data_IF_425941005705
#
_entry.id   IF_425941005705
#
_cell.length_a   1.000
_cell.length_b   1.000
_cell.length_c   1.000
_cell.angle_alpha   90.00
_cell.angle_beta   90.00
_cell.angle_gamma   90.00
#
_symmetry.space_group_name_H-M   'P 1'
#
loop_
_entity.id
_entity.type
_entity.pdbx_description
1 polymer ?
#
# COMPACT_ATOMS: atom_id res chain seq x y z
N UNK A 1 -12.97 -3.56 -2.54
CA UNK A 1 -13.35 -3.06 -3.51
C UNK A 1 -12.60 -3.66 -4.43
N UNK A 2 -13.55 -4.06 -5.26
CA UNK A 2 -12.89 -4.54 -7.05
C UNK A 2 -13.39 -2.91 -7.63
N UNK A 3 -11.85 -3.27 -8.78
CA UNK A 3 -11.29 -2.59 -9.62
C UNK A 3 -12.43 -2.65 -10.95
N UNK A 4 -12.99 -2.09 -11.79
CA UNK A 4 -13.74 -1.94 -12.81
C UNK A 4 -12.75 -3.04 -13.80
N UNK A 5 -12.80 -4.10 -14.28
CA UNK A 5 -11.76 -4.70 -14.91
C UNK A 5 -11.61 -3.90 -16.37
N UNK A 6 -12.23 -2.92 -17.17
CA UNK A 6 -11.63 -2.36 -18.14
C UNK A 6 -10.57 -1.55 -18.11
N UNK A 7 -10.86 -0.70 -16.47
CA UNK A 7 -9.76 -0.04 -15.91
C UNK A 7 -8.56 -0.71 -15.90
N UNK A 8 -8.41 -1.69 -15.07
CA UNK A 8 -7.61 -2.72 -14.72
C UNK A 8 -6.46 -3.00 -16.18
N UNK A 9 -7.57 -3.29 -16.88
CA UNK A 9 -6.92 -4.21 -18.26
C UNK A 9 -5.80 -2.98 -19.10
N UNK A 10 -6.58 -1.87 -19.02
CA UNK A 10 -5.98 -0.95 -19.53
C UNK A 10 -4.67 -0.59 -19.54
N UNK A 11 -4.72 -0.59 -17.83
CA UNK A 11 -3.13 0.05 -17.18
C UNK A 11 -2.94 -0.65 -16.01
N UNK A 12 -2.63 -2.24 -16.04
CA UNK A 12 -2.57 -2.57 -14.41
C UNK A 12 -1.44 -2.00 -13.63
N UNK A 13 -0.64 -1.70 -13.94
CA UNK A 13 0.02 -1.31 -13.38
C UNK A 13 -0.21 0.24 -12.75
N UNK A 14 -0.71 1.13 -13.50
CA UNK A 14 -1.11 1.84 -13.19
C UNK A 14 -2.66 1.80 -12.13
N UNK A 15 -3.13 1.28 -12.42
CA UNK A 15 -4.41 0.48 -11.32
C UNK A 15 -3.34 0.11 -10.03
N UNK A 16 -2.92 -0.21 -9.66
CA UNK A 16 -2.25 -0.64 -8.38
C UNK A 16 -1.94 0.42 -7.71
N UNK A 17 -1.43 2.21 -8.27
CA UNK A 17 -1.28 2.84 -7.52
C UNK A 17 -2.43 3.56 -6.58
N UNK A 18 -4.21 3.45 -7.34
CA UNK A 18 -4.88 3.15 -6.76
C UNK A 18 -5.86 1.87 -5.58
N UNK A 19 -5.65 1.10 -5.90
CA UNK A 19 -6.07 0.01 -5.57
C UNK A 19 -5.61 -1.61 -5.96
N UNK A 20 -5.28 -2.78 -4.75
CA UNK A 20 -4.75 -3.49 -5.40
C UNK A 20 -6.02 -4.58 -5.58
N UNK A 21 -5.88 -4.66 -7.15
CA UNK A 21 -6.38 -5.66 -7.71
C UNK A 21 -6.25 -7.36 -7.92
N UNK A 22 -5.40 -7.52 -7.75
CA UNK A 22 -5.04 -8.78 -7.25
C UNK A 22 -5.18 -9.30 -5.60
N UNK A 23 -6.42 -10.34 -5.75
CA UNK A 23 -7.32 -10.81 -4.79
C UNK A 23 -6.13 -12.09 -4.21
N UNK A 24 -5.80 -12.36 -3.24
CA UNK A 24 -5.62 -13.91 -3.38
C UNK A 24 -6.13 -15.30 -4.03
N UNK A 25 -7.38 -15.40 -4.26
CA UNK A 25 -8.12 -16.28 -4.44
C UNK A 25 -8.39 -15.64 -6.09
N UNK A 26 -7.74 -14.72 -6.49
CA UNK A 26 -7.84 -14.19 -8.12
C UNK A 26 -7.13 -14.10 -9.33
N UNK A 27 -6.09 -15.06 -9.37
CA UNK A 27 -5.01 -15.42 -9.50
C UNK A 27 -4.97 -16.43 -10.09
N UNK A 28 -4.95 -17.02 -11.11
CA UNK A 28 -4.68 -18.25 -11.92
C UNK A 28 -3.09 -18.03 -13.01
N UNK A 29 -2.06 -18.85 -12.26
CA UNK A 29 -0.57 -18.47 -12.70
C UNK A 29 -0.45 -20.01 -13.50
N UNK A 30 0.39 -19.89 -14.78
CA UNK A 30 1.01 -21.08 -15.16
C UNK A 30 2.48 -21.19 -14.48
N UNK A 31 2.35 -22.41 -14.13
CA UNK A 31 3.68 -22.72 -13.45
C UNK A 31 4.83 -22.92 -14.38
N UNK A 32 4.89 -22.92 -16.00
CA UNK A 32 5.69 -22.47 -16.45
C UNK A 32 6.27 -21.23 -16.59
N UNK A 33 5.68 -20.31 -15.94
CA UNK A 33 6.03 -18.73 -16.31
C UNK A 33 6.17 -18.28 -15.20
N UNK A 34 5.50 -18.44 -14.09
CA UNK A 34 5.41 -17.91 -12.54
C UNK A 34 6.19 -19.13 -11.65
N UNK A 35 7.35 -18.82 -11.71
CA UNK A 35 7.95 -19.46 -10.41
C UNK A 35 7.55 -19.41 -9.37
N UNK A 36 8.24 -19.97 -7.69
CA UNK A 36 7.95 -19.68 -6.59
C UNK A 36 8.71 -18.58 -6.43
N UNK A 37 9.81 -18.01 -6.87
CA UNK A 37 10.57 -16.95 -6.38
C UNK A 37 9.80 -15.42 -6.42
N UNK A 38 8.68 -15.65 -7.31
CA UNK A 38 7.54 -14.44 -7.00
C UNK A 38 6.82 -13.90 -5.78
N UNK A 39 6.59 -15.29 -5.03
CA UNK A 39 6.29 -15.06 -4.22
C UNK A 39 6.85 -15.47 -2.92
N UNK A 40 8.25 -15.21 -3.07
CA UNK A 40 9.65 -15.45 -1.61
C UNK A 40 9.21 -13.50 -1.66
N UNK A 41 9.42 -13.60 0.07
CA UNK A 41 8.65 -12.66 0.35
C UNK A 41 8.48 -12.70 1.85
N UNK A 42 9.36 -12.05 2.49
CA UNK A 42 9.34 -11.57 4.42
C UNK A 42 8.03 -10.75 4.58
N UNK A 43 7.28 -10.64 3.90
CA UNK A 43 6.15 -9.64 4.31
C UNK A 43 4.59 -10.00 4.61
N UNK A 44 5.16 -9.63 6.15
CA UNK A 44 3.42 -10.29 6.97
C UNK A 44 2.61 -10.06 6.50
N UNK A 45 2.40 -8.84 5.45
CA UNK A 45 1.23 -7.74 4.67
C UNK A 45 1.34 -7.30 3.71
N UNK A 46 0.66 -7.08 2.72
CA UNK A 46 0.64 -6.20 1.58
C UNK A 46 1.96 -7.85 0.11
N UNK A 47 1.23 -9.26 0.57
CA UNK A 47 2.19 -10.23 0.33
C UNK A 47 1.38 -9.92 -1.71
N UNK A 48 0.20 -9.64 -1.47
CA UNK A 48 -0.50 -9.40 -2.86
C UNK A 48 -0.31 -8.77 -3.77
N UNK A 49 0.14 -7.48 -2.62
CA UNK A 49 0.07 -6.18 -3.69
C UNK A 49 1.66 -5.90 -3.99
N UNK A 50 3.02 -6.84 -3.73
CA UNK A 50 3.64 -6.79 -3.99
C UNK A 50 3.96 -7.55 -4.99
N UNK A 51 3.48 -9.13 -4.91
CA UNK A 51 3.21 -9.91 -6.04
C UNK A 51 2.59 -9.38 -7.23
N UNK A 52 1.56 -8.56 -6.85
CA UNK A 52 0.83 -8.12 -8.44
C UNK A 52 1.85 -6.66 -9.23
N UNK A 53 2.62 -5.66 -8.46
CA UNK A 53 3.64 -5.40 -8.62
C UNK A 53 4.94 -6.01 -9.61
N UNK A 54 5.47 -7.03 -9.37
CA UNK A 54 5.97 -8.01 -9.39
C UNK A 54 6.21 -8.43 -10.98
N UNK A 55 4.61 -8.81 -10.57
CA UNK A 55 3.78 -9.38 -11.88
C UNK A 55 3.88 -8.82 -13.23
N UNK A 56 3.21 -7.98 -12.92
CA UNK A 56 2.96 -6.41 -13.81
C UNK A 56 4.30 -6.02 -14.39
N UNK A 57 5.74 -5.84 -13.55
CA UNK A 57 6.73 -5.36 -13.79
C UNK A 57 7.13 -6.20 -14.68
N UNK A 58 7.01 -7.61 -15.10
CA UNK A 58 7.43 -8.70 -16.15
C UNK A 58 6.74 -9.33 -16.93
N UNK A 59 5.42 -9.39 -16.82
CA UNK A 59 4.68 -10.31 -17.67
C UNK A 59 3.46 -9.61 -18.24
N UNK A 60 3.16 -9.73 -19.24
CA UNK A 60 1.12 -9.11 -19.65
C UNK A 60 0.72 -10.42 -19.58
N UNK A 61 -0.30 -9.88 -18.98
CA UNK A 61 -1.24 -10.28 -18.07
C UNK A 61 -2.80 -10.14 -18.48
N UNK A 62 -3.54 -11.25 -18.57
CA UNK A 62 -5.25 -11.21 -19.42
C UNK A 62 -5.92 -11.17 -17.68
N UNK A 63 -6.79 -10.18 -18.25
CA UNK A 63 -8.29 -9.90 -17.09
C UNK A 63 -9.81 -10.76 -17.41
N UNK A 64 -10.34 -11.49 -16.85
CA UNK A 64 -11.35 -11.97 -16.90
C UNK A 64 -12.85 -10.59 -16.33
N UNK A 65 -13.28 -10.68 -17.37
CA UNK A 65 -14.13 -9.45 -17.36
C UNK A 65 -15.43 -10.16 -16.19
N UNK A 66 -16.05 -11.20 -16.35
CA UNK A 66 -16.92 -11.65 -15.17
C UNK A 66 -16.37 -12.37 -13.54
N UNK A 67 -17.55 -12.10 -12.72
CA UNK A 67 -16.87 -12.35 -11.53
C UNK A 67 -16.58 -13.90 -11.49
N UNK A 68 -15.64 -13.76 -10.82
CA UNK A 68 -14.68 -15.58 -10.60
C UNK A 68 -15.19 -16.02 -9.37
N UNK A 69 -14.75 -14.82 -8.24
CA UNK A 69 -14.19 -15.27 -6.45
C UNK A 69 -15.69 -14.07 -5.69
N UNK A 70 -15.36 -14.58 -4.97
CA UNK A 70 -16.40 -13.59 -3.63
C UNK A 70 -15.48 -12.99 -2.35
N UNK A 71 -15.07 -12.19 -1.99
CA UNK A 71 -14.02 -11.72 -0.87
C UNK A 71 -14.86 -11.53 -0.14
N UNK A 72 -14.77 -11.66 1.44
CA UNK A 72 -15.55 -11.51 2.73
C UNK A 72 -14.34 -10.78 3.53
N UNK A 73 -15.01 -9.46 3.69
CA UNK A 73 -14.37 -8.40 4.55
C UNK A 73 -15.03 -7.89 5.48
N UNK A 74 -14.23 -8.49 6.56
CA UNK A 74 -15.03 -8.62 8.44
C UNK A 74 -14.29 -7.69 9.33
N UNK A 75 -14.67 -7.24 10.27
CA UNK A 75 -14.14 -5.96 11.51
C UNK A 75 -13.02 -7.19 11.50
N UNK A 76 -13.04 -8.18 11.74
CA UNK A 76 -12.26 -9.07 12.42
C UNK A 76 -10.93 -9.25 11.13
N UNK A 77 -10.93 -8.94 9.89
CA UNK A 77 -9.98 -9.02 9.02
C UNK A 77 -8.28 -8.41 9.39
N UNK A 78 -7.34 -8.85 8.96
CA UNK A 78 -5.89 -8.49 10.00
C UNK A 78 -5.59 -7.58 9.21
N UNK A 79 -5.84 -6.55 7.80
CA UNK A 79 -5.87 -5.06 7.42
C UNK A 79 -6.02 -4.46 8.49
N UNK A 80 -7.26 -4.78 9.50
CA UNK A 80 -7.36 -3.84 10.44
C UNK A 80 -6.51 -3.50 11.69
N UNK A 81 -5.26 -4.63 11.55
CA UNK A 81 -4.68 -4.70 13.03
C UNK A 81 -3.91 -3.29 12.68
N UNK A 82 -3.53 -2.67 14.42
CA UNK A 82 -2.31 -1.88 14.19
C UNK A 82 -0.72 -2.25 13.05
N UNK A 83 -0.24 -3.24 13.23
CA UNK A 83 0.75 -3.91 12.38
C UNK A 83 0.88 -3.86 10.53
N UNK A 84 -0.41 -3.52 10.54
CA UNK A 84 -1.11 -3.67 9.06
C UNK A 84 -0.37 -2.58 8.49
N UNK A 85 -0.40 -1.19 9.49
CA UNK A 85 -0.01 0.48 9.01
C UNK A 85 1.54 0.01 9.34
N UNK A 86 2.16 -0.39 9.55
CA UNK A 86 3.35 0.13 9.71
C UNK A 86 4.10 -1.13 8.71
N UNK A 87 3.82 -2.08 8.28
CA UNK A 87 4.06 -2.98 6.90
C UNK A 87 4.03 -2.15 5.71
N UNK A 88 2.78 -1.68 6.25
CA UNK A 88 2.54 -0.56 4.52
C UNK A 88 3.88 0.11 3.91
N UNK A 89 4.48 1.19 5.10
CA UNK A 89 5.80 1.69 4.43
C UNK A 89 6.74 0.64 4.46
N UNK A 90 6.91 -0.62 4.78
CA UNK A 90 7.93 -1.61 4.25
C UNK A 90 7.74 -1.82 2.52
N UNK A 91 6.33 -2.62 3.03
CA UNK A 91 6.23 -3.41 0.90
C UNK A 91 6.41 -2.10 0.00
N UNK A 92 5.66 -0.75 0.08
CA UNK A 92 5.83 0.47 -0.03
C UNK A 92 7.63 0.65 -0.80
N UNK A 93 8.23 0.42 0.08
CA UNK A 93 9.94 0.45 0.11
C UNK A 93 10.12 -0.57 -0.94
N UNK A 94 9.77 -1.36 -0.81
CA UNK A 94 9.95 -2.66 -1.56
C UNK A 94 9.79 -2.77 -2.87
N UNK A 95 8.43 -2.30 -3.25
CA UNK A 95 7.76 -1.97 -4.64
C UNK A 95 8.40 -0.63 -5.46
N UNK A 96 8.99 0.40 -4.19
CA UNK A 96 9.92 1.21 -5.08
C UNK A 96 11.55 0.87 -5.27
N UNK A 97 11.80 -0.29 -5.14
CA UNK A 97 13.00 -0.79 -5.39
C UNK A 97 12.68 -1.65 -6.58
N UNK A 98 11.85 -2.36 -7.18
CA UNK A 98 11.39 -2.75 -8.41
C UNK A 98 11.89 -1.83 -9.83
N UNK A 99 11.97 -2.15 -11.15
CA UNK A 99 12.09 -1.59 -11.69
C UNK A 99 11.05 -1.17 -12.73
N UNK A 100 10.63 0.36 -11.77
CA UNK A 100 9.07 0.70 -12.33
C UNK A 100 9.12 1.62 -13.27
N UNK A 101 8.47 1.96 -14.65
CA UNK A 101 8.25 3.28 -15.08
C UNK A 101 8.23 4.62 -14.13
N UNK A 102 8.92 6.25 -14.42
CA UNK A 102 9.09 6.82 -13.60
C UNK A 102 8.02 7.69 -13.02
N UNK A 103 6.48 7.18 -13.79
CA UNK A 103 5.50 7.48 -13.62
C UNK A 103 4.43 6.62 -12.33
N UNK A 104 5.24 5.82 -12.57
CA UNK A 104 4.51 4.83 -11.75
C UNK A 104 5.48 4.94 -9.62
N UNK A 105 6.65 4.74 -10.43
CA UNK A 105 7.62 5.12 -9.02
C UNK A 105 7.23 6.59 -8.59
N UNK A 106 7.03 7.55 -8.98
CA UNK A 106 6.68 8.45 -8.37
C UNK A 106 4.82 8.42 -7.74
N UNK A 107 4.45 7.74 -8.12
CA UNK A 107 2.60 7.00 -7.60
C UNK A 107 3.03 6.09 -6.28
N UNK A 108 3.99 5.34 -6.51
CA UNK A 108 4.67 4.68 -5.24
C UNK A 108 4.84 5.37 -3.75
N UNK A 109 5.86 6.84 -4.44
CA UNK A 109 6.23 7.52 -3.44
C UNK A 109 5.48 8.25 -2.91
N UNK A 110 4.27 8.86 -3.78
CA UNK A 110 3.19 9.48 -3.30
C UNK A 110 2.25 8.69 -1.99
N UNK A 111 2.14 7.52 -1.99
CA UNK A 111 1.34 6.53 -1.18
C UNK A 111 2.45 6.56 -0.52
N UNK A 112 3.85 5.95 -0.13
CA UNK A 112 4.82 6.09 0.82
C UNK A 112 4.58 7.06 1.44
N UNK A 113 4.58 9.06 1.19
CA UNK A 113 4.66 9.73 1.78
C UNK A 113 3.24 9.94 2.44
N UNK A 114 2.29 9.04 1.85
CA UNK A 114 0.88 9.13 2.26
C UNK A 114 0.60 8.05 3.97
N UNK A 115 1.31 6.76 3.96
CA UNK A 115 1.66 6.24 4.39
C UNK A 115 2.20 6.65 5.88
N UNK A 116 3.40 7.56 5.80
CA UNK A 116 4.45 7.93 6.73
C UNK A 116 3.16 8.96 7.39
N UNK A 117 3.18 9.33 6.54
CA UNK A 117 1.73 10.68 7.24
C UNK A 117 0.75 9.68 8.41
N UNK A 118 0.03 8.77 7.75
CA UNK A 118 -0.75 7.81 8.68
C UNK A 118 -0.22 7.75 9.63
N UNK A 119 1.02 7.02 9.37
CA UNK A 119 1.70 6.41 10.77
C UNK A 119 2.03 7.73 11.97
N UNK A 120 1.93 8.92 11.26
CA UNK A 120 2.40 9.96 12.35
C UNK A 120 0.95 9.87 13.00
N UNK A 121 -0.27 9.98 12.34
CA UNK A 121 -1.03 10.52 12.58
C UNK A 121 -1.90 9.20 13.95
N UNK A 122 -1.72 8.37 13.88
CA UNK A 122 -1.72 6.97 14.83
C UNK A 122 -0.86 6.94 15.63
N UNK A 123 1.07 6.86 15.39
CA UNK A 123 1.58 7.51 16.89
C UNK A 123 0.92 8.82 17.93
N UNK A 124 0.37 9.81 16.66
CA UNK A 124 0.12 10.98 17.86
C UNK A 124 -1.59 10.54 18.49
N UNK A 125 -2.21 9.71 17.87
CA UNK A 125 -3.58 9.15 18.95
C UNK A 125 -3.15 8.11 19.96
N UNK A 126 -1.92 7.78 19.46
CA UNK A 126 -1.48 6.22 20.53
C UNK A 126 -0.83 7.41 21.66
N UNK A 127 -0.25 8.62 21.40
CA UNK A 127 0.14 9.56 22.70
C UNK A 127 2.08 9.01 22.50
N UNK A 128 2.46 8.44 21.27
CA UNK A 128 3.74 8.21 20.98
C UNK A 128 4.40 9.89 20.17
N UNK A 129 4.72 10.74 21.06
CA UNK A 129 4.91 11.70 20.08
C UNK A 129 6.32 11.58 19.63
N UNK A 130 7.32 11.36 20.16
CA UNK A 130 8.93 11.17 19.25
C UNK A 130 8.04 10.24 17.69
N UNK A 131 7.23 9.20 17.58
CA UNK A 131 7.53 8.52 16.73
C UNK A 131 6.41 9.27 15.98
N UNK A 132 5.91 9.92 16.08
CA UNK A 132 4.64 10.93 15.51
C UNK A 132 5.31 12.06 14.62
N UNK A 133 6.27 12.86 15.64
CA UNK A 133 7.14 13.68 14.87
C UNK A 133 7.71 13.11 13.65
N UNK A 134 8.89 11.71 13.75
CA UNK A 134 9.39 11.00 13.61
C UNK A 134 8.71 11.04 11.58
N UNK A 135 8.05 10.66 12.12
CA UNK A 135 7.14 9.66 10.70
C UNK A 135 6.39 11.43 9.78
N UNK A 136 5.94 12.16 10.90
CA UNK A 136 5.50 13.46 9.76
C UNK A 136 6.55 13.95 9.14
N UNK A 137 8.12 14.15 9.58
CA UNK A 137 9.04 14.96 8.97
C UNK A 137 9.38 13.72 7.69
N UNK A 138 9.62 12.94 7.74
CA UNK A 138 9.08 11.36 6.46
C UNK A 138 8.77 11.94 5.67
N UNK A 139 7.44 11.93 6.13
CA UNK A 139 6.42 12.33 4.79
C UNK A 139 6.50 13.47 3.99
N UNK A 140 6.93 14.71 4.95
CA UNK A 140 6.94 15.93 4.06
C UNK A 140 7.88 15.84 2.98
N UNK A 141 9.15 15.14 3.31
CA UNK A 141 10.57 14.51 2.18
C UNK A 141 9.63 14.05 0.72
N UNK A 142 8.79 13.45 0.86
CA UNK A 142 8.12 13.04 0.04
C UNK A 142 6.94 13.47 -1.17
N UNK A 143 6.73 12.65 -2.76
CA UNK A 143 5.87 14.02 -3.51
C UNK A 143 4.83 13.88 -3.23
N UNK A 144 3.61 15.54 -2.54
CA UNK A 144 3.02 15.83 -2.45
C UNK A 144 2.99 15.68 -0.62
N UNK A 145 3.85 16.11 -0.21
CA UNK A 145 4.14 16.06 1.11
C UNK A 145 3.94 17.41 2.31
N UNK A 146 3.65 18.65 1.98
CA UNK A 146 3.83 19.70 1.82
C UNK A 146 2.20 19.92 2.10
N UNK A 147 1.18 19.16 1.49
CA UNK A 147 -0.19 19.22 1.65
C UNK A 147 -0.23 19.03 3.17
N UNK A 148 0.90 18.28 3.95
CA UNK A 148 0.46 17.70 5.45
C UNK A 148 1.26 18.83 6.73
N UNK A 149 1.70 19.76 5.75
CA UNK A 149 1.65 21.47 6.78
C UNK A 149 1.07 21.69 7.73
N UNK A 150 -0.51 21.48 7.39
CA UNK A 150 -1.30 21.95 8.08
C UNK A 150 -1.22 20.98 9.65
N UNK A 151 -0.72 19.75 9.03
CA UNK A 151 -0.83 18.99 10.18
C UNK A 151 -0.01 18.97 11.26
N UNK A 152 0.98 19.71 11.14
CA UNK A 152 2.30 19.96 11.92
C UNK A 152 1.59 20.92 13.31
N UNK A 153 0.60 21.67 13.35
CA UNK A 153 -0.14 21.88 14.52
C UNK A 153 -0.61 20.84 15.43
N UNK A 154 -1.27 19.90 14.44
CA UNK A 154 -1.55 19.25 15.63
C UNK A 154 -0.96 18.36 16.40
N UNK A 155 0.90 18.12 16.27
CA UNK A 155 1.68 17.68 17.01
C UNK A 155 2.20 18.95 17.72
N UNK A 156 2.13 19.87 17.57
CA UNK A 156 2.83 21.26 18.86
C UNK A 156 1.54 21.38 19.79
N UNK A 157 0.45 21.23 19.93
CA UNK A 157 -0.35 21.39 20.51
C UNK A 157 -1.25 20.14 20.27
N UNK A 158 -0.67 18.81 21.06
CA UNK A 158 -1.36 17.16 20.88
C UNK A 158 -2.76 17.04 22.08
N UNK A 159 -3.67 17.38 21.50
CA UNK A 159 -4.99 16.87 22.24
C UNK A 159 -4.60 15.85 22.46
N UNK A 160 -4.20 15.35 23.29
CA UNK A 160 -4.27 13.65 24.33
C UNK A 160 -5.38 13.80 24.57
N UNK A 161 -5.95 13.30 23.64
CA UNK A 161 -7.53 12.24 23.28
C UNK A 161 -7.29 11.29 24.73
N UNK A 162 -7.73 11.64 26.22
CA UNK A 162 -7.54 10.44 27.57
C UNK A 162 -8.32 9.05 26.58
N UNK A 163 -7.42 8.03 26.43
CA UNK A 163 -8.06 6.92 25.83
C UNK A 163 -8.35 5.91 26.69
N UNK A 164 -9.69 5.47 26.56
CA UNK A 164 -10.34 4.69 27.59
C UNK A 164 -9.67 3.25 27.78
#
# INVERSE_FOLDING_TARGET
MVSDPGIVSADPMKALLSVNWLASCGGLFRTDRVSTDYFDGTTLYFEWTLLAFRLVASMKMAFVGSPTFRVYDTSGSRSKSPGYRWAEVDVLKEVARLDLPEEIRRGVMRKLGKAYHNLSDHCRQSGEAASAWRFHVASLFYPGGASYLGYTRRLLAPRWGPHA
#
